data_IF_642153869019
#
_entry.id   IF_642153869019
#
_cell.length_a   1.000
_cell.length_b   1.000
_cell.length_c   1.000
_cell.angle_alpha   90.00
_cell.angle_beta   90.00
_cell.angle_gamma   90.00
#
_symmetry.space_group_name_H-M   'P 1'
#
loop_
_entity.id
_entity.type
_entity.pdbx_description
1 polymer ?
#
# COMPACT_ATOMS: atom_id res chain seq x y z
N UNK A 1 1.69 31.45 -108.46
CA UNK A 1 2.32 31.96 -107.23
C UNK A 1 1.17 31.33 -105.94
N UNK A 2 0.69 30.48 -106.18
CA UNK A 2 -1.15 30.26 -104.93
C UNK A 2 -0.56 28.85 -104.49
N UNK A 3 0.10 28.12 -105.06
CA UNK A 3 0.78 26.60 -104.30
C UNK A 3 1.45 26.47 -102.90
N UNK A 4 1.97 27.96 -102.83
CA UNK A 4 3.10 27.71 -101.61
C UNK A 4 2.61 28.27 -100.25
N UNK A 5 1.78 28.89 -100.36
CA UNK A 5 0.97 29.36 -99.57
C UNK A 5 -0.04 28.75 -98.24
N UNK A 6 -1.16 27.54 -99.16
CA UNK A 6 -1.15 26.57 -98.86
C UNK A 6 -0.68 25.48 -97.77
N UNK A 7 0.47 25.18 -98.16
CA UNK A 7 1.16 23.95 -97.61
C UNK A 7 1.76 24.53 -96.37
N UNK A 8 2.01 26.26 -96.19
CA UNK A 8 2.86 27.07 -95.03
C UNK A 8 1.56 26.35 -94.26
N UNK A 9 0.00 26.39 -94.43
CA UNK A 9 -0.92 26.53 -93.50
C UNK A 9 -1.26 25.50 -92.91
N UNK A 10 -0.95 24.59 -93.40
CA UNK A 10 -1.30 22.96 -93.60
C UNK A 10 0.02 22.58 -92.68
N UNK A 11 1.30 22.91 -92.63
CA UNK A 11 2.30 22.39 -91.66
C UNK A 11 2.28 23.10 -90.43
N UNK A 12 1.82 24.74 -90.58
CA UNK A 12 1.69 25.28 -88.98
C UNK A 12 0.70 24.58 -88.25
N UNK A 13 -0.51 24.03 -89.14
CA UNK A 13 -2.00 23.47 -88.28
C UNK A 13 -1.62 22.23 -87.48
N UNK A 14 -0.68 21.59 -88.59
CA UNK A 14 0.06 19.87 -88.22
C UNK A 14 0.99 20.27 -87.54
N UNK A 15 2.04 21.06 -86.63
CA UNK A 15 2.79 21.29 -85.80
C UNK A 15 1.55 22.16 -84.06
N UNK A 16 0.43 22.74 -84.84
CA UNK A 16 -0.18 22.91 -83.29
C UNK A 16 -0.60 21.89 -82.75
N UNK A 17 -1.35 21.20 -83.67
CA UNK A 17 -1.78 19.66 -83.30
C UNK A 17 -0.62 18.94 -82.52
N UNK A 18 0.54 18.55 -83.28
CA UNK A 18 1.03 18.15 -82.44
C UNK A 18 1.77 18.65 -81.42
N UNK A 19 1.76 19.78 -81.11
CA UNK A 19 1.94 20.48 -79.52
C UNK A 19 1.07 20.41 -78.79
N UNK A 20 -0.23 20.85 -78.74
CA UNK A 20 -1.12 20.17 -78.14
C UNK A 20 -1.60 19.29 -77.83
N UNK A 21 -0.96 18.03 -78.35
CA UNK A 21 -1.38 16.33 -78.37
C UNK A 21 0.27 16.25 -77.57
N UNK A 22 1.23 16.26 -77.29
CA UNK A 22 2.28 16.18 -76.30
C UNK A 22 2.09 17.56 -75.19
N UNK A 23 1.42 18.46 -75.22
CA UNK A 23 0.70 19.60 -73.99
C UNK A 23 0.20 18.70 -72.96
N UNK A 24 -1.25 17.76 -73.84
CA UNK A 24 -2.11 16.83 -72.83
C UNK A 24 -1.41 15.46 -72.57
N UNK A 25 -0.83 15.29 -73.09
CA UNK A 25 -0.43 14.22 -72.88
C UNK A 25 0.88 13.80 -72.06
N UNK A 26 1.97 15.15 -71.74
CA UNK A 26 2.76 15.47 -70.65
C UNK A 26 1.61 16.19 -69.21
N UNK A 27 0.54 16.79 -69.56
CA UNK A 27 -0.15 16.87 -68.33
C UNK A 27 -0.94 15.83 -68.02
N UNK A 28 -1.55 15.16 -68.31
CA UNK A 28 -2.03 13.92 -68.09
C UNK A 28 -0.97 12.83 -67.54
N UNK A 29 0.10 12.84 -67.67
CA UNK A 29 1.28 12.15 -67.04
C UNK A 29 1.49 12.58 -65.24
N UNK A 30 1.90 14.05 -65.41
CA UNK A 30 1.43 14.95 -64.27
C UNK A 30 0.64 14.82 -63.66
N UNK A 31 -0.12 14.76 -63.64
CA UNK A 31 -1.74 14.47 -63.27
C UNK A 31 -1.86 12.85 -62.51
N UNK A 32 -1.40 11.46 -63.47
CA UNK A 32 -1.46 10.74 -62.99
C UNK A 32 -0.59 10.22 -61.81
N UNK A 33 0.66 11.30 -62.14
CA UNK A 33 1.90 10.97 -60.90
C UNK A 33 1.19 11.57 -59.58
N UNK A 34 0.91 12.63 -59.94
CA UNK A 34 0.01 13.31 -59.01
C UNK A 34 -0.59 12.79 -57.74
N UNK A 35 -1.78 11.75 -58.62
CA UNK A 35 -2.82 11.04 -58.00
C UNK A 35 -2.17 9.60 -57.49
N UNK A 36 -1.29 9.25 -58.15
CA UNK A 36 -0.30 8.32 -57.59
C UNK A 36 0.74 8.36 -56.37
N UNK A 37 1.00 9.84 -56.17
CA UNK A 37 2.04 9.91 -55.17
C UNK A 37 0.97 10.48 -53.92
N UNK A 38 -0.11 10.53 -54.63
CA UNK A 38 -1.53 11.21 -52.95
C UNK A 38 -1.83 10.00 -53.01
N UNK A 39 -1.98 8.84 -53.22
CA UNK A 39 -2.41 7.46 -53.17
C UNK A 39 -1.60 6.85 -51.85
N UNK A 40 -0.16 7.24 -52.46
CA UNK A 40 0.77 6.30 -51.35
C UNK A 40 0.96 7.15 -50.33
N UNK A 41 0.82 8.34 -50.01
CA UNK A 41 1.01 8.82 -49.15
C UNK A 41 -0.52 8.90 -47.88
N UNK A 42 -1.77 8.51 -48.79
CA UNK A 42 -2.97 7.91 -47.48
C UNK A 42 -2.40 6.84 -47.29
N UNK A 43 -1.67 5.72 -48.38
CA UNK A 43 -1.79 4.09 -47.67
C UNK A 43 -0.38 4.27 -46.68
N UNK A 44 0.50 4.97 -46.53
CA UNK A 44 1.51 5.50 -45.61
C UNK A 44 1.00 5.88 -44.43
N UNK A 45 -0.12 7.07 -44.73
CA UNK A 45 -0.97 7.59 -43.36
C UNK A 45 -1.34 6.37 -42.90
N UNK A 46 -2.47 5.88 -43.62
CA UNK A 46 -2.89 4.77 -43.07
C UNK A 46 -2.46 3.23 -42.09
N UNK A 47 -0.55 3.58 -42.51
CA UNK A 47 -0.11 2.45 -42.58
C UNK A 47 0.67 2.73 -41.02
N UNK A 48 0.75 4.05 -40.56
CA UNK A 48 1.77 4.62 -39.46
C UNK A 48 0.55 4.88 -38.17
N UNK A 49 -1.01 5.37 -39.00
CA UNK A 49 -2.12 4.94 -38.00
C UNK A 49 -2.51 3.73 -37.55
N UNK A 50 -2.56 2.64 -38.59
CA UNK A 50 -2.83 0.99 -37.83
C UNK A 50 -1.39 0.78 -37.06
N UNK A 51 -0.32 0.85 -36.77
CA UNK A 51 0.41 0.91 -36.18
C UNK A 51 0.93 1.50 -34.94
N UNK A 52 0.26 2.78 -34.74
CA UNK A 52 0.64 4.01 -33.67
C UNK A 52 -0.97 3.13 -32.81
N UNK A 53 -2.00 3.41 -33.47
CA UNK A 53 -2.95 3.35 -32.36
C UNK A 53 -3.30 1.71 -31.84
N UNK A 54 -2.58 0.89 -31.63
CA UNK A 54 -2.46 -0.19 -30.49
C UNK A 54 -1.63 0.09 -29.59
N UNK A 55 -0.68 0.67 -30.03
CA UNK A 55 0.66 1.96 -28.94
C UNK A 55 -0.28 2.58 -28.38
N UNK A 56 -1.58 3.04 -28.48
CA UNK A 56 -2.05 3.70 -27.90
C UNK A 56 -2.94 3.33 -26.90
N UNK A 57 -3.85 2.48 -27.28
CA UNK A 57 -4.70 1.67 -26.65
C UNK A 57 -3.96 1.04 -25.84
N UNK A 58 -2.81 -0.05 -26.01
CA UNK A 58 -1.45 -0.28 -25.14
C UNK A 58 -1.58 0.58 -23.77
N UNK A 59 -1.45 1.60 -23.78
CA UNK A 59 -0.49 2.79 -23.77
C UNK A 59 -2.48 3.12 -22.22
N UNK A 60 -3.33 3.30 -22.40
CA UNK A 60 -4.51 2.98 -21.91
C UNK A 60 -5.61 2.07 -21.23
N UNK A 61 -4.12 0.73 -20.84
CA UNK A 61 -5.04 -0.36 -19.63
C UNK A 61 -5.20 0.86 -18.86
N UNK A 62 -6.22 0.91 -17.88
CA UNK A 62 -6.47 1.22 -16.62
C UNK A 62 -5.18 1.12 -15.51
N UNK A 63 -4.83 1.76 -14.68
CA UNK A 63 -3.44 1.41 -14.23
C UNK A 63 -4.20 0.47 -13.18
N UNK A 64 -3.39 -0.85 -13.18
CA UNK A 64 -3.77 -1.98 -12.39
C UNK A 64 -3.88 -1.43 -10.97
N UNK A 65 -4.90 -1.67 -10.10
CA UNK A 65 -5.24 -1.29 -9.13
C UNK A 65 -4.10 -1.84 -8.29
N UNK A 66 -3.12 -1.19 -7.66
CA UNK A 66 -2.55 -1.56 -6.70
C UNK A 66 -3.30 -2.29 -5.27
N UNK A 67 -2.99 -3.62 -4.82
CA UNK A 67 -3.42 -3.67 -3.91
C UNK A 67 -1.84 -3.99 -2.40
N UNK A 68 -2.47 -3.32 -1.27
CA UNK A 68 -1.63 -3.05 -0.31
C UNK A 68 -2.73 -4.56 0.59
N UNK A 69 -1.52 -5.78 0.37
CA UNK A 69 -1.89 -6.58 1.44
C UNK A 69 -1.34 -6.47 3.00
N UNK A 70 -2.23 -6.70 4.05
CA UNK A 70 -1.70 -6.84 5.20
C UNK A 70 -1.73 -7.83 5.93
N UNK A 71 -0.66 -8.41 6.74
CA UNK A 71 -0.83 -9.30 7.18
C UNK A 71 -0.23 -9.23 8.91
N UNK A 72 -0.93 -9.59 10.24
CA UNK A 72 -0.78 -8.89 10.91
C UNK A 72 -1.69 -9.69 12.33
N UNK A 73 -1.64 -9.27 13.58
CA UNK A 73 -2.37 -9.66 14.46
C UNK A 73 -3.71 -8.63 14.92
N UNK A 74 -4.85 -8.82 16.27
CA UNK A 74 -5.17 -8.15 16.66
C UNK A 74 -5.71 -6.64 16.18
N UNK A 75 -4.59 -5.89 16.77
CA UNK A 75 -4.43 -4.65 16.64
C UNK A 75 -4.32 -3.88 14.95
N UNK A 76 -4.31 -4.90 13.85
CA UNK A 76 -4.66 -4.60 12.65
C UNK A 76 -5.76 -4.86 11.85
N UNK A 77 -5.82 -6.07 12.66
CA UNK A 77 -7.27 -7.06 12.25
C UNK A 77 -8.51 -6.31 11.95
N UNK A 78 -8.81 -6.34 10.93
CA UNK A 78 -11.05 -5.93 10.96
C UNK A 78 -11.32 -6.47 11.91
N UNK A 79 -12.31 -5.10 12.61
CA UNK A 79 -12.95 -5.82 13.42
C UNK A 79 -14.45 -5.46 13.09
N UNK A 80 -15.58 -5.90 13.84
CA UNK A 80 -17.09 -6.20 13.47
C UNK A 80 -17.48 -4.14 13.93
N UNK A 81 -18.48 -3.90 12.55
CA UNK A 81 -19.21 -2.51 12.91
C UNK A 81 -20.33 -2.25 13.12
N UNK A 82 -21.07 -3.36 13.47
CA UNK A 82 -22.22 -3.84 13.95
C UNK A 82 -22.60 -3.53 15.63
N UNK A 83 -23.64 -3.15 16.06
CA UNK A 83 -23.85 -2.81 17.70
C UNK A 83 -22.68 -1.59 18.05
N UNK A 84 -22.75 -0.75 17.24
CA UNK A 84 -21.56 0.35 17.99
C UNK A 84 -20.77 -0.13 18.78
N UNK A 85 -19.53 -1.13 18.28
CA UNK A 85 -18.98 -1.72 18.54
C UNK A 85 -17.70 -1.12 18.50
N UNK A 86 -16.89 -0.68 19.11
CA UNK A 86 -15.61 0.37 19.28
C UNK A 86 -14.61 -0.09 18.56
N UNK A 87 -14.17 -1.29 18.92
CA UNK A 87 -12.60 -1.63 18.27
C UNK A 87 -12.28 -1.81 16.76
N UNK A 88 -11.61 -1.08 16.60
CA UNK A 88 -10.86 -1.29 15.52
C UNK A 88 -9.40 -1.44 15.13
N UNK A 89 -8.52 -2.43 14.38
CA UNK A 89 -7.18 -2.20 13.79
C UNK A 89 -7.09 -1.08 13.19
N UNK A 90 -5.73 -0.99 13.30
CA UNK A 90 -5.40 0.50 12.78
C UNK A 90 -4.94 -0.36 10.83
N UNK A 91 -5.31 -1.29 10.85
CA UNK A 91 -5.08 -1.63 9.61
C UNK A 91 -6.54 -1.76 8.64
N UNK A 92 -7.58 -1.62 9.32
CA UNK A 92 -9.13 -1.41 8.99
C UNK A 92 -9.28 0.11 8.55
N UNK A 93 -8.73 1.40 9.55
CA UNK A 93 -8.72 2.24 9.14
C UNK A 93 -7.81 2.87 7.74
N UNK A 94 -6.93 2.01 7.52
CA UNK A 94 -5.77 2.31 7.00
C UNK A 94 -6.63 3.02 5.15
N UNK A 95 -7.20 2.36 4.35
CA UNK A 95 -8.17 2.78 3.52
C UNK A 95 -8.77 4.08 3.68
N UNK A 96 -9.03 4.70 4.46
CA UNK A 96 -9.50 5.99 5.15
C UNK A 96 -8.21 7.34 4.55
N UNK A 97 -7.14 6.83 4.29
CA UNK A 97 -5.77 7.78 4.02
C UNK A 97 -5.67 7.59 2.76
N UNK A 98 -6.08 6.45 2.15
CA UNK A 98 -5.60 6.32 0.76
C UNK A 98 -6.61 7.39 -0.41
N UNK A 99 -5.49 7.22 -1.47
CA UNK A 99 -6.24 7.82 -2.76
C UNK A 99 -6.03 7.32 -4.16
N UNK A 100 -6.58 7.54 -4.71
CA UNK A 100 -6.66 6.94 -6.28
C UNK A 100 -6.72 5.36 -6.44
N UNK A 101 -6.06 4.82 -7.33
CA UNK A 101 -5.99 3.39 -7.58
C UNK A 101 -5.38 2.47 -7.02
N UNK A 102 -5.58 2.81 -5.75
CA UNK A 102 -5.22 1.49 -4.75
C UNK A 102 -5.98 1.14 -3.98
N UNK A 103 -5.80 -0.27 -3.09
CA UNK A 103 -7.07 -0.88 -1.78
C UNK A 103 -5.78 -1.54 -1.64
N UNK A 104 -6.50 -1.61 0.09
CA UNK A 104 -6.31 -2.48 0.97
C UNK A 104 -6.97 -4.18 0.98
N UNK A 105 -6.29 -5.46 0.98
CA UNK A 105 -6.47 -6.08 1.22
C UNK A 105 -6.16 -6.30 2.46
N UNK A 106 -7.15 -6.45 4.00
CA UNK A 106 -6.72 -6.89 5.03
C UNK A 106 -6.68 -8.16 5.89
N UNK A 107 -5.83 -8.83 5.76
CA UNK A 107 -6.19 -10.16 6.19
C UNK A 107 -5.52 -10.74 7.73
N UNK A 108 -4.98 -9.45 8.62
CA UNK A 108 -4.66 -9.83 9.99
C UNK A 108 -5.62 -10.06 10.58
N UNK A 109 -5.72 -10.64 11.53
CA UNK A 109 -6.63 -11.44 12.76
C UNK A 109 -5.98 -11.65 14.15
N UNK A 110 -7.30 -11.83 14.70
CA UNK A 110 -7.28 -11.72 16.30
C UNK A 110 -6.17 -12.69 17.12
N UNK A 111 -5.48 -12.49 17.89
CA UNK A 111 -5.31 -13.69 18.01
C UNK A 111 -3.76 -14.50 17.40
N UNK A 112 -3.80 -14.14 16.09
CA UNK A 112 -2.76 -14.85 15.42
C UNK A 112 -1.47 -13.80 15.37
N UNK A 113 -0.07 -15.25 15.70
CA UNK A 113 1.13 -14.83 15.69
C UNK A 113 1.47 -15.16 14.05
N UNK A 114 2.41 -14.77 13.71
CA UNK A 114 3.51 -15.51 12.39
C UNK A 114 3.39 -16.78 12.04
N UNK A 115 4.05 -17.59 13.60
CA UNK A 115 3.63 -18.78 13.54
C UNK A 115 2.25 -19.33 13.07
N UNK A 116 1.36 -18.95 13.81
CA UNK A 116 -0.13 -19.71 14.01
C UNK A 116 -0.83 -18.99 12.51
N UNK A 117 -0.06 -17.78 12.27
CA UNK A 117 -0.78 -17.60 10.73
C UNK A 117 -0.19 -18.37 9.64
N UNK A 118 0.93 -18.99 9.65
CA UNK A 118 1.39 -20.05 9.07
C UNK A 118 0.83 -21.33 9.09
N UNK A 119 0.56 -22.11 9.95
CA UNK A 119 0.20 -23.11 10.47
C UNK A 119 -0.96 -23.71 10.23
N UNK A 120 -1.62 -22.30 9.87
CA UNK A 120 -3.44 -22.22 9.79
C UNK A 120 -3.66 -21.93 8.63
N UNK A 121 -2.53 -22.00 7.38
CA UNK A 121 -3.08 -21.34 6.10
C UNK A 121 -3.37 -20.31 5.73
N UNK A 122 -3.67 -19.52 6.52
CA UNK A 122 -3.67 -17.95 6.39
C UNK A 122 -2.75 -17.44 5.19
N UNK A 123 -1.50 -17.74 5.54
CA UNK A 123 -0.65 -16.86 4.60
C UNK A 123 -0.79 -17.56 3.15
N UNK A 124 -0.72 -19.18 2.74
CA UNK A 124 -1.22 -19.49 1.89
C UNK A 124 -2.55 -18.75 0.94
N UNK A 125 -3.67 -18.48 1.73
CA UNK A 125 -4.50 -17.90 0.91
C UNK A 125 -4.30 -16.38 0.61
N UNK A 126 -3.03 -15.88 1.30
CA UNK A 126 -2.60 -14.51 0.96
C UNK A 126 -1.86 -14.57 -0.70
N UNK A 127 -0.64 -15.53 -0.34
CA UNK A 127 -0.17 -15.73 -1.73
C UNK A 127 -0.74 -16.22 -2.56
N UNK A 128 -1.80 -16.92 -2.95
CA UNK A 128 -2.60 -16.85 -4.12
C UNK A 128 -3.55 -16.11 -4.51
N UNK A 129 -3.87 -14.86 -3.47
CA UNK A 129 -3.92 -13.46 -4.70
C UNK A 129 -2.90 -12.84 -4.88
N UNK A 130 -2.08 -12.87 -4.39
CA UNK A 130 -1.60 -11.79 -4.47
C UNK A 130 -0.27 -11.75 -5.86
N UNK A 131 -0.60 -10.15 -6.48
CA UNK A 131 0.35 -9.94 -7.79
C UNK A 131 1.28 -9.42 -7.97
N UNK A 132 2.38 -9.96 -9.02
CA UNK A 132 3.42 -9.18 -9.31
C UNK A 132 3.18 -7.49 -8.88
N UNK A 133 3.92 -6.70 -8.29
CA UNK A 133 3.78 -5.03 -8.30
C UNK A 133 2.87 -4.67 -6.87
N UNK A 134 2.05 -5.79 -6.46
CA UNK A 134 1.25 -5.64 -5.19
C UNK A 134 2.37 -5.38 -4.24
N UNK A 135 1.92 -4.53 -2.87
CA UNK A 135 2.16 -4.47 -1.35
C UNK A 135 2.12 -5.57 0.07
N UNK A 136 3.30 -5.71 0.73
CA UNK A 136 2.92 -6.63 1.85
C UNK A 136 3.00 -5.67 2.82
N UNK A 137 1.94 -5.69 3.62
CA UNK A 137 2.74 -5.02 5.44
C UNK A 137 2.53 -6.20 6.03
N UNK A 138 3.23 -6.27 6.64
CA UNK A 138 3.69 -6.92 7.77
C UNK A 138 3.67 -6.76 9.30
N UNK A 139 3.15 -7.10 9.82
CA UNK A 139 3.24 -7.07 11.61
C UNK A 139 2.58 -8.16 12.70
N UNK A 140 3.56 -8.43 13.25
CA UNK A 140 2.98 -9.52 14.36
C UNK A 140 4.56 -8.79 15.61
N UNK A 141 4.02 -9.96 16.63
CA UNK A 141 4.96 -9.12 17.67
C UNK A 141 3.93 -9.76 18.90
N UNK A 142 2.78 -9.11 19.28
CA UNK A 142 2.27 -9.31 20.24
C UNK A 142 1.00 -10.67 20.47
N UNK A 143 1.50 -11.89 19.42
CA UNK A 143 1.20 -12.80 20.15
C UNK A 143 2.48 -14.28 20.06
N UNK A 144 3.17 -13.85 19.40
CA UNK A 144 4.92 -14.07 19.15
C UNK A 144 5.39 -14.50 20.18
N UNK A 145 5.21 -13.75 20.96
CA UNK A 145 5.48 -13.37 22.47
C UNK A 145 4.89 -14.37 23.85
N UNK A 146 4.31 -14.91 23.45
CA UNK A 146 3.32 -15.69 24.42
C UNK A 146 3.98 -17.16 24.41
N UNK A 147 5.23 -17.15 25.59
CA UNK A 147 5.50 -18.09 25.36
C UNK A 147 5.01 -19.78 26.49
N UNK A 148 4.20 -19.19 26.79
CA UNK A 148 2.92 -20.03 27.82
C UNK A 148 2.30 -20.94 26.70
N UNK A 149 2.14 -20.30 25.05
CA UNK A 149 0.90 -20.74 24.10
C UNK A 149 2.19 -21.26 23.06
N UNK A 150 2.34 -22.50 23.03
CA UNK A 150 3.46 -23.35 21.80
C UNK A 150 2.70 -22.86 20.46
N UNK A 151 1.31 -22.60 20.33
CA UNK A 151 0.46 -22.34 18.90
C UNK A 151 0.95 -20.96 18.42
N UNK A 152 1.16 -20.46 19.21
CA UNK A 152 1.20 -18.93 18.80
C UNK A 152 2.90 -18.57 18.94
N UNK A 153 3.78 -18.94 20.09
CA UNK A 153 5.02 -18.71 20.19
C UNK A 153 5.45 -18.84 19.29
N UNK A 154 6.61 -17.90 18.83
CA UNK A 154 8.12 -18.10 18.10
C UNK A 154 9.02 -17.04 18.70
N UNK A 155 10.40 -17.74 19.29
CA UNK A 155 11.19 -17.18 19.79
C UNK A 155 11.88 -16.12 19.06
N UNK A 156 12.43 -15.19 19.06
CA UNK A 156 13.67 -14.46 19.07
C UNK A 156 14.87 -15.07 18.25
N UNK A 157 15.21 -14.71 17.56
CA UNK A 157 15.88 -15.32 16.80
C UNK A 157 16.48 -16.99 16.35
N UNK A 158 14.99 -17.36 16.26
CA UNK A 158 14.40 -18.49 15.61
C UNK A 158 13.33 -18.39 15.24
N UNK A 159 12.01 -19.11 15.30
CA UNK A 159 10.73 -19.11 14.52
C UNK A 159 10.53 -17.83 14.43
N UNK A 160 10.36 -17.08 14.99
CA UNK A 160 9.99 -15.32 14.60
C UNK A 160 10.83 -14.78 13.49
N UNK A 161 11.97 -15.00 14.17
CA UNK A 161 12.72 -14.36 12.76
C UNK A 161 12.37 -15.35 11.27
N UNK A 162 12.29 -16.67 11.22
CA UNK A 162 12.54 -17.35 10.50
C UNK A 162 11.18 -17.25 9.50
N UNK A 163 9.85 -16.72 10.38
CA UNK A 163 8.36 -16.72 9.93
C UNK A 163 8.82 -14.89 9.15
N UNK A 164 9.55 -14.35 9.59
CA UNK A 164 9.51 -12.63 9.25
C UNK A 164 10.12 -12.92 7.82
N UNK A 165 11.43 -13.49 7.61
CA UNK A 165 12.19 -14.08 6.50
C UNK A 165 11.14 -14.99 5.28
N UNK A 166 10.39 -15.81 5.45
CA UNK A 166 9.36 -16.74 5.03
C UNK A 166 8.83 -16.10 4.00
N UNK A 167 7.94 -14.83 4.61
CA UNK A 167 7.00 -13.79 4.44
C UNK A 167 7.22 -13.19 3.55
N UNK A 168 8.63 -12.84 3.28
CA UNK A 168 9.36 -11.79 2.65
C UNK A 168 9.81 -12.44 1.54
N UNK A 169 10.27 -13.47 1.47
CA UNK A 169 10.48 -14.08 0.31
C UNK A 169 9.79 -14.73 -0.57
N UNK A 170 8.44 -15.16 0.04
CA UNK A 170 7.58 -15.92 -0.84
C UNK A 170 6.98 -14.64 -1.24
N UNK A 171 6.75 -13.17 -0.62
CA UNK A 171 6.04 -12.41 -1.23
C UNK A 171 6.86 -12.00 -2.88
N UNK A 172 7.96 -11.76 -2.40
CA UNK A 172 8.70 -11.51 -3.26
C UNK A 172 9.27 -12.83 -4.39
N UNK A 173 8.79 -13.60 -4.01
CA UNK A 173 8.64 -15.30 -5.20
C UNK A 173 7.12 -14.84 -6.33
N UNK A 174 5.97 -13.85 -5.75
CA UNK A 174 5.42 -13.49 -6.39
C UNK A 174 5.23 -12.35 -7.27
N UNK A 175 6.33 -11.52 -7.00
CA UNK A 175 6.80 -10.08 -7.41
C UNK A 175 5.96 -8.59 -6.60
N UNK A 176 5.61 -9.74 -5.05
CA UNK A 176 5.19 -8.82 -4.37
C UNK A 176 6.51 -7.46 -3.67
N UNK A 177 6.34 -6.58 -3.07
CA UNK A 177 6.76 -6.02 -2.24
C UNK A 177 6.69 -5.29 -1.14
N UNK A 178 7.27 -6.53 -0.07
CA UNK A 178 6.82 -6.63 1.48
C UNK A 178 7.93 -5.16 1.97
N UNK A 179 6.77 -4.54 3.04
CA UNK A 179 6.76 -3.54 4.18
C UNK A 179 7.41 -4.66 5.27
N UNK A 180 8.04 -3.93 6.47
CA UNK A 180 8.23 -4.86 7.37
C UNK A 180 8.01 -3.94 8.76
N UNK A 181 7.02 -4.01 9.61
CA UNK A 181 6.90 -2.89 10.17
C UNK A 181 6.57 -4.27 12.08
N UNK A 182 6.81 -2.96 12.97
CA UNK A 182 7.29 -3.70 14.58
C UNK A 182 5.96 -3.52 14.78
N UNK A 183 5.50 -4.03 16.21
CA UNK A 183 4.30 -3.51 16.87
C UNK A 183 3.96 -2.74 17.43
N UNK A 184 2.78 -1.84 17.17
CA UNK A 184 2.33 -1.07 17.82
C UNK A 184 2.26 -0.88 19.65
N UNK A 185 2.71 0.08 20.42
CA UNK A 185 2.79 0.07 21.94
C UNK A 185 1.65 -0.52 22.59
N UNK A 186 1.60 -1.29 23.30
CA UNK A 186 0.92 -1.15 24.42
C UNK A 186 0.47 -0.28 25.24
N UNK A 187 -0.25 0.35 26.02
CA UNK A 187 -0.39 1.49 26.56
C UNK A 187 -0.12 0.93 28.40
N UNK A 188 0.87 0.62 28.47
CA UNK A 188 1.50 0.07 30.00
C UNK A 188 2.34 1.34 30.31
N UNK A 189 1.77 2.17 31.27
CA UNK A 189 1.61 3.07 32.87
C UNK A 189 2.46 2.29 33.97
N UNK A 190 3.13 2.02 34.58
CA UNK A 190 3.46 1.35 35.72
C UNK A 190 2.52 2.07 36.67
N UNK A 191 1.88 3.29 36.89
CA UNK A 191 1.30 4.47 37.45
C UNK A 191 0.07 3.42 37.38
N UNK A 192 -0.21 3.03 35.92
CA UNK A 192 -1.85 2.85 36.29
C UNK A 192 -2.23 1.31 36.96
N UNK A 193 -3.48 1.23 37.69
CA UNK A 193 -3.82 0.38 38.80
C UNK A 193 -3.86 -1.26 37.64
N UNK A 194 -4.02 -0.75 36.00
CA UNK A 194 -4.70 -2.03 35.25
C UNK A 194 -3.54 -2.15 34.45
N UNK A 195 -2.07 -1.40 34.54
CA UNK A 195 -1.07 -1.91 33.54
C UNK A 195 -0.79 -3.35 33.41
N UNK A 196 -0.25 -4.11 33.06
CA UNK A 196 0.43 -5.37 32.92
C UNK A 196 -1.05 -6.18 33.09
N UNK A 197 -1.68 -5.69 33.48
CA UNK A 197 -2.70 -7.26 34.00
C UNK A 197 -3.70 -7.32 32.64
N UNK A 198 -3.67 -6.55 31.35
CA UNK A 198 -4.71 -7.36 30.38
C UNK A 198 -4.18 -8.75 29.68
N UNK A 199 -2.94 -8.76 29.08
CA UNK A 199 -2.25 -9.54 28.23
C UNK A 199 -1.43 -10.38 30.08
N UNK A 200 -2.46 -11.21 30.55
CA UNK A 200 -1.91 -12.22 31.91
C UNK A 200 -0.94 -13.33 30.89
N UNK A 201 -0.48 -13.22 29.59
CA UNK A 201 0.41 -14.06 28.80
C UNK A 201 2.24 -13.29 28.31
N UNK A 202 1.76 -11.88 28.39
CA UNK A 202 2.73 -11.02 28.63
C UNK A 202 3.68 -10.74 30.43
N UNK A 203 4.58 -11.19 30.07
CA UNK A 203 5.41 -10.88 31.53
C UNK A 203 5.90 -9.82 31.10
N UNK A 204 5.83 -8.91 32.19
CA UNK A 204 6.07 -7.22 32.43
C UNK A 204 7.44 -7.20 32.65
N UNK A 205 7.73 -5.96 31.99
CA UNK A 205 9.82 -5.98 32.62
C UNK A 205 10.08 -6.05 34.09
N UNK A 206 11.33 -6.95 33.94
CA UNK A 206 11.95 -7.18 35.94
C UNK A 206 11.84 -5.62 35.93
N UNK A 207 10.95 -5.55 37.21
CA UNK A 207 11.31 -4.06 38.12
C UNK A 207 9.91 -3.83 37.94
N UNK A 208 9.39 -3.35 37.06
CA UNK A 208 7.86 -3.13 37.10
C UNK A 208 7.09 -2.56 38.01
N UNK A 209 6.68 -3.43 38.75
CA UNK A 209 5.78 -3.30 39.84
C UNK A 209 7.06 -2.02 41.01
N UNK A 210 8.14 -2.00 40.67
CA UNK A 210 8.51 -0.94 41.79
C UNK A 210 8.62 0.76 40.93
N UNK A 211 8.22 0.71 39.54
CA UNK A 211 7.82 1.52 38.88
C UNK A 211 6.70 2.60 39.36
N UNK A 212 5.62 1.91 40.08
CA UNK A 212 4.45 2.42 40.25
C UNK A 212 4.51 3.81 41.23
N UNK A 213 5.35 3.37 41.92
CA UNK A 213 5.41 4.89 42.95
C UNK A 213 6.80 5.74 42.54
N UNK A 214 7.03 5.70 41.56
CA UNK A 214 7.87 6.57 41.53
C UNK A 214 7.39 7.40 39.95
N UNK A 215 8.15 8.55 40.39
CA UNK A 215 8.24 9.45 38.72
C UNK A 215 8.16 8.64 37.30
N UNK A 216 8.81 7.65 37.58
CA UNK A 216 8.87 7.04 36.53
C UNK A 216 7.91 6.07 35.84
N UNK A 217 6.51 6.03 37.07
CA UNK A 217 5.54 5.38 36.94
C UNK A 217 4.40 5.81 35.92
N UNK A 218 4.80 6.98 35.67
CA UNK A 218 4.36 7.75 34.01
C UNK A 218 4.90 7.88 33.30
N UNK A 219 6.52 7.00 33.12
CA UNK A 219 6.91 6.62 31.87
C UNK A 219 6.45 5.28 31.33
N UNK A 220 5.79 5.46 30.02
CA UNK A 220 5.43 4.14 29.08
C UNK A 220 6.36 3.36 29.43
N UNK A 221 6.20 2.11 29.60
CA UNK A 221 7.58 1.10 29.37
C UNK A 221 6.65 -0.14 28.39
N UNK A 222 7.40 0.00 27.38
CA UNK A 222 7.68 -1.53 26.20
C UNK A 222 7.39 -2.89 26.60
N UNK A 223 6.30 -3.13 26.40
CA UNK A 223 6.15 -4.96 26.45
C UNK A 223 6.11 -6.08 25.44
N UNK A 224 7.11 -5.68 24.28
CA UNK A 224 7.60 -6.50 23.51
C UNK A 224 8.76 -6.90 23.61
N UNK A 225 9.94 -6.02 24.28
CA UNK A 225 11.47 -6.51 24.22
C UNK A 225 11.66 -6.53 22.75
N UNK A 226 12.78 -7.83 22.80
CA UNK A 226 13.41 -8.21 21.27
C UNK A 226 12.29 -8.23 20.29
N UNK A 227 11.31 -8.20 20.53
CA UNK A 227 10.13 -8.09 19.13
C UNK A 227 10.08 -7.32 18.47
N UNK A 228 10.56 -5.97 18.98
CA UNK A 228 10.67 -4.43 18.80
C UNK A 228 11.76 -4.46 17.51
N UNK A 229 13.06 -5.37 17.84
CA UNK A 229 14.23 -4.83 17.36
C UNK A 229 14.40 -6.04 16.25
N UNK A 230 13.83 -7.48 16.32
CA UNK A 230 14.01 -8.14 15.71
C UNK A 230 13.47 -8.08 14.01
N UNK A 231 12.20 -7.28 14.04
CA UNK A 231 11.60 -7.06 12.43
C UNK A 231 12.49 -5.89 11.85
N UNK A 232 13.07 -5.02 12.69
CA UNK A 232 14.42 -4.37 12.23
C UNK A 232 15.32 -4.16 11.63
N UNK A 233 15.96 -5.41 12.67
CA UNK A 233 17.23 -6.22 11.82
C UNK A 233 16.87 -6.86 11.07
N UNK A 234 15.54 -7.50 10.68
CA UNK A 234 15.54 -8.51 9.48
C UNK A 234 14.98 -7.63 8.23
N UNK A 235 14.71 -6.27 8.43
CA UNK A 235 14.29 -5.66 7.73
C UNK A 235 15.52 -4.75 7.04
N UNK A 236 16.83 -5.09 7.45
CA UNK A 236 17.87 -4.64 7.31
C UNK A 236 18.64 -5.37 6.52
N UNK A 237 18.85 -6.84 7.27
CA UNK A 237 18.94 -7.81 6.66
C UNK A 237 18.62 -8.21 4.90
N UNK A 238 17.63 -7.99 4.95
CA UNK A 238 16.37 -8.63 3.74
C UNK A 238 16.66 -7.20 2.84
N UNK A 239 16.70 -6.08 2.80
CA UNK A 239 16.40 -4.51 2.24
C UNK A 239 15.03 -4.53 2.03
N UNK A 240 14.35 -4.66 2.85
CA UNK A 240 13.37 -4.18 2.58
C UNK A 240 12.79 -3.11 3.21
N UNK A 241 11.82 -2.11 2.92
CA UNK A 241 11.26 -0.81 3.89
C UNK A 241 10.91 -1.79 5.44
N UNK A 242 11.48 -0.32 5.77
CA UNK A 242 10.92 -0.76 7.60
C UNK A 242 10.33 0.20 8.03
N UNK A 243 8.96 0.30 8.94
CA UNK A 243 8.28 1.19 9.50
C UNK A 243 8.14 0.88 11.26
N UNK A 244 8.60 2.25 11.78
CA UNK A 244 8.53 1.86 13.06
C UNK A 244 7.67 2.40 14.00
N UNK A 245 6.46 1.49 13.59
CA UNK A 245 5.55 1.26 14.20
C UNK A 245 5.56 1.54 15.97
N UNK A 246 6.27 0.70 16.27
CA UNK A 246 6.44 1.04 18.03
C UNK A 246 6.61 2.53 17.95
N UNK A 247 7.98 2.51 17.96
CA UNK A 247 8.32 3.98 18.16
C UNK A 247 7.40 5.41 17.97
N UNK A 248 6.73 4.69 16.85
CA UNK A 248 5.97 5.90 16.59
C UNK A 248 4.84 6.13 17.59
N UNK A 249 3.95 5.15 18.17
CA UNK A 249 3.02 4.92 18.55
C UNK A 249 3.66 5.12 19.93
N UNK A 250 4.93 4.49 20.80
CA UNK A 250 5.17 4.56 21.95
C UNK A 250 5.36 6.47 22.28
N UNK A 251 5.62 7.44 20.83
CA UNK A 251 5.70 8.72 21.46
C UNK A 251 4.53 9.28 21.15
N UNK A 252 3.37 8.82 20.63
CA UNK A 252 2.07 9.25 20.57
C UNK A 252 1.70 9.28 22.22
N UNK A 253 1.74 7.82 22.25
CA UNK A 253 1.08 7.40 24.14
C UNK A 253 1.79 8.31 25.01
N UNK A 254 3.01 8.08 25.05
CA UNK A 254 3.74 8.88 26.13
C UNK A 254 3.56 10.31 26.21
N UNK A 255 3.61 11.22 25.32
CA UNK A 255 3.13 12.32 24.73
C UNK A 255 1.80 12.79 25.24
N UNK A 256 0.87 11.66 25.27
CA UNK A 256 -0.84 12.28 26.13
C UNK A 256 -0.42 11.61 27.02
N UNK A 257 0.10 10.74 27.83
CA UNK A 257 0.38 10.30 29.44
C UNK A 257 -0.90 9.36 29.78
N UNK A 258 -1.30 9.53 31.08
CA UNK A 258 -1.70 8.09 31.62
C UNK A 258 -3.08 8.63 31.98
N UNK A 259 -3.83 9.41 31.15
CA UNK A 259 -5.32 9.58 31.33
C UNK A 259 -5.27 10.31 29.86
N UNK A 260 -4.93 10.88 28.80
CA UNK A 260 -5.39 11.11 27.80
C UNK A 260 -5.30 10.43 26.96
N UNK A 261 -4.36 8.93 27.18
CA UNK A 261 -3.75 8.05 25.97
C UNK A 261 -5.05 7.26 26.53
N UNK A 262 -5.85 7.14 27.25
CA UNK A 262 -6.64 5.86 27.07
C UNK A 262 -7.87 6.45 26.13
N UNK A 263 -8.09 7.75 25.34
CA UNK A 263 -9.19 7.86 24.53
C UNK A 263 -8.77 7.00 23.41
N UNK A 264 -7.26 6.53 23.08
CA UNK A 264 -7.05 5.52 21.70
C UNK A 264 -7.73 4.22 21.87
N UNK A 265 -7.80 3.70 23.23
CA UNK A 265 -7.69 2.42 23.38
C UNK A 265 -9.41 1.81 23.59
N UNK A 266 -9.59 0.98 24.05
CA UNK A 266 -10.95 -0.28 24.84
C UNK A 266 -10.92 0.32 26.20
N UNK A 267 -10.97 1.37 26.43
CA UNK A 267 -11.43 2.04 27.66
C UNK A 267 -13.07 2.66 27.51
N UNK A 268 -13.99 1.61 27.99
CA UNK A 268 -15.46 1.85 27.71
C UNK A 268 -15.86 1.57 29.40
N UNK A 269 -16.68 3.21 30.35
CA UNK A 269 -17.22 3.12 31.14
C UNK A 269 -18.26 2.01 31.26
N UNK A 270 -18.76 1.51 31.94
CA UNK A 270 -19.77 0.65 32.52
C UNK A 270 -21.38 1.07 31.78
N UNK A 271 -22.27 0.56 31.67
CA UNK A 271 -23.24 1.05 31.17
C UNK A 271 -23.37 1.97 29.76
N UNK A 272 -22.14 2.22 29.15
CA UNK A 272 -22.15 3.18 27.89
C UNK A 272 -22.55 2.30 26.58
N UNK A 273 -22.32 1.38 26.68
CA UNK A 273 -22.78 0.66 25.45
C UNK A 273 -23.20 -1.07 25.72
N UNK A 274 -24.35 -1.16 24.59
CA UNK A 274 -25.61 -2.34 25.13
C UNK A 274 -24.18 -3.74 24.70
N UNK A 275 -23.19 -3.55 23.61
CA UNK A 275 -22.37 -4.89 23.84
C UNK A 275 -21.31 -5.19 24.80
N UNK A 276 -21.23 -3.95 25.70
CA UNK A 276 -20.41 -4.36 26.55
C UNK A 276 -20.58 -3.37 27.97
N UNK A 277 -21.92 -3.81 28.34
CA UNK A 277 -22.72 -3.51 29.78
C UNK A 277 -22.09 -3.21 30.47
N UNK A 278 -20.85 -4.11 31.15
CA UNK A 278 -19.75 -4.15 32.09
C UNK A 278 -18.67 -3.18 32.28
N UNK A 279 -18.43 -2.36 30.99
CA UNK A 279 -17.39 -1.52 30.52
C UNK A 279 -16.43 -2.90 30.07
N UNK A 280 -15.16 -2.02 29.62
CA UNK A 280 -13.70 -2.64 29.39
C UNK A 280 -12.89 -2.00 29.20
N UNK A 281 -11.43 -2.29 30.19
CA UNK A 281 -10.57 -1.90 30.48
C UNK A 281 -9.35 -2.56 29.17
N UNK A 282 -9.09 -2.09 28.57
CA UNK A 282 -8.03 -2.70 27.47
C UNK A 282 -6.82 -1.80 27.20
N UNK A 283 -5.60 -2.31 27.01
CA UNK A 283 -4.58 -1.22 26.92
C UNK A 283 -3.74 -1.48 26.06
N UNK A 284 -4.39 -3.05 24.99
CA UNK A 284 -3.50 -3.28 23.92
C UNK A 284 -3.86 -2.71 22.58
N UNK A 285 -5.78 -2.81 22.76
CA UNK A 285 -7.00 -2.37 21.69
C UNK A 285 -7.35 -1.31 21.53
N UNK A 286 -7.17 -0.57 20.00
CA UNK A 286 -7.59 0.66 19.64
C UNK A 286 -8.99 0.63 19.75
N UNK A 287 -9.70 1.36 20.01
CA UNK A 287 -11.15 2.26 19.81
C UNK A 287 -11.04 2.30 18.11
N UNK A 288 -12.16 3.44 17.63
CA UNK A 288 -12.48 4.04 15.86
C UNK A 288 -11.47 5.04 16.48
N UNK A 289 -11.47 6.22 17.21
CA UNK A 289 -10.51 7.14 16.96
C UNK A 289 -8.95 6.72 17.25
N UNK A 290 -8.85 6.03 18.26
CA UNK A 290 -7.38 5.17 18.42
C UNK A 290 -6.56 5.15 16.92
N UNK A 291 -7.42 4.09 16.32
CA UNK A 291 -7.31 3.62 15.00
C UNK A 291 -6.84 4.13 14.18
N UNK A 292 -8.28 5.20 13.74
CA UNK A 292 -7.83 6.30 13.02
C UNK A 292 -6.62 7.40 13.14
N UNK A 293 -6.12 7.50 14.44
CA UNK A 293 -5.21 8.42 14.76
C UNK A 293 -3.89 7.20 14.04
N UNK A 294 -3.41 5.95 14.34
CA UNK A 294 -2.40 5.10 14.16
C UNK A 294 -2.50 4.49 12.70
N UNK A 295 -3.62 4.75 12.07
CA UNK A 295 -3.92 4.58 10.30
C UNK A 295 -2.82 5.75 9.89
N UNK A 296 -3.47 7.32 10.32
CA UNK A 296 -3.11 8.18 9.95
C UNK A 296 -1.71 8.30 9.75
N UNK A 297 -0.80 8.12 11.22
CA UNK A 297 0.85 7.83 11.43
C UNK A 297 0.94 6.69 10.55
N UNK A 298 0.61 5.61 10.57
CA UNK A 298 1.21 4.28 9.38
C UNK A 298 1.04 4.93 8.28
N UNK A 299 0.23 6.11 7.52
CA UNK A 299 -0.03 6.15 6.08
C UNK A 299 0.78 7.44 5.76
N UNK A 300 1.36 8.17 7.01
CA UNK A 300 3.02 8.49 6.73
C UNK A 300 4.21 8.43 6.76
N UNK A 301 4.32 7.62 7.27
CA UNK A 301 5.54 6.43 7.79
C UNK A 301 5.57 5.63 6.53
N UNK A 302 4.52 4.62 5.64
CA UNK A 302 4.47 4.56 4.71
C UNK A 302 4.67 5.34 3.19
N UNK A 303 4.39 6.67 3.24
CA UNK A 303 5.13 7.41 2.29
C UNK A 303 6.81 7.98 2.58
N UNK A 304 7.06 7.91 3.54
CA UNK A 304 8.72 8.43 3.78
C UNK A 304 9.34 7.09 3.58
N UNK A 305 8.56 6.15 4.09
CA UNK A 305 9.61 4.76 4.14
C UNK A 305 9.43 4.13 2.37
N UNK A 306 8.13 4.40 1.58
CA UNK A 306 8.10 3.78 0.15
C UNK A 306 7.59 4.92 -0.72
N UNK A 307 8.49 5.89 -1.27
CA UNK A 307 7.97 7.09 -1.62
C UNK A 307 7.18 6.92 -3.02
N UNK A 308 7.40 5.52 -3.48
CA UNK A 308 6.44 4.89 -4.89
C UNK A 308 4.68 5.00 -4.40
N UNK A 309 4.74 4.07 -3.00
CA UNK A 309 3.37 4.56 -2.35
C UNK A 309 2.89 6.57 -2.30
N UNK A 310 3.59 7.11 -1.87
CA UNK A 310 3.08 8.44 -1.46
C UNK A 310 2.40 9.13 -2.56
N UNK A 311 2.11 8.99 -3.45
CA UNK A 311 1.03 10.03 -4.82
C UNK A 311 -0.26 9.03 -4.11
N UNK A 312 -0.21 7.43 -3.68
CA UNK A 312 -1.86 7.20 -3.54
C UNK A 312 -1.77 7.47 -1.55
N UNK A 313 -1.17 8.57 -0.96
CA UNK A 313 -1.80 8.84 0.03
C UNK A 313 -2.61 10.23 0.41
N UNK A 314 -3.57 10.31 1.11
CA UNK A 314 -4.28 11.97 0.50
C UNK A 314 -3.34 13.06 1.68
N UNK A 315 -3.24 13.73 1.21
CA UNK A 315 -2.27 15.23 1.80
C UNK A 315 -2.45 15.57 2.64
N UNK A 316 -3.30 15.43 3.64
CA UNK A 316 -3.66 15.77 4.73
C UNK A 316 -3.07 14.82 6.42
N UNK A 317 -2.92 13.77 5.91
CA UNK A 317 -1.97 12.76 6.49
C UNK A 317 -0.65 13.26 6.27
N UNK A 318 -0.22 13.95 5.52
CA UNK A 318 1.50 13.65 5.28
C UNK A 318 1.53 14.95 6.25
N UNK A 319 0.81 16.14 5.99
CA UNK A 319 1.13 17.43 7.14
C UNK A 319 0.85 17.56 8.43
N UNK A 320 0.01 16.72 8.86
CA UNK A 320 -0.55 17.55 10.07
C UNK A 320 -0.75 16.57 11.88
N UNK A 321 0.77 15.71 11.73
CA UNK A 321 0.41 15.13 13.32
C UNK A 321 1.23 16.21 13.99
N UNK A 322 1.31 16.61 15.36
CA UNK A 322 2.20 17.20 15.73
C UNK A 322 3.29 16.36 16.20
N UNK A 323 4.74 16.26 15.88
CA UNK A 323 5.50 16.07 16.91
C UNK A 323 5.51 16.21 18.24
N UNK A 324 4.82 15.28 18.87
CA UNK A 324 5.66 15.42 20.18
C UNK A 324 6.99 14.96 20.97
#
# INVERSE_FOLDING_TARGET
MEACGSVAIYVKNLQKGNFFRIFVTKTLIVLKNFLITANIMKQIASFFVALIMPLLLWAQTPADTITIFMIGDSTMANKPIDMDKQERGWGQMLPLMLQGAIKVDNHALNGYSGKSFIDNGKWAAVLERMQPGDYLIIQFGHNDQKQKDPKRYGDVGGIYDDNLRKFINEARAKGGKPILCNSIVRRNFPADVNAAHEDRDDNPPEGFENLKTTPEGKILVDTHGEYVEAPRRIAREMGVPFIEMNMLTHNLVQGLGTEKSKELFMWIPEGKYEFCPQGKIDNTHLNIYGGTVVAGIAARAIAEAVPALRPYIKADYIVTYPTY
#
